data_IF_624759112209
#
_entry.id   IF_624759112209
#
_cell.length_a   1.000
_cell.length_b   1.000
_cell.length_c   1.000
_cell.angle_alpha   90.00
_cell.angle_beta   90.00
_cell.angle_gamma   90.00
#
_symmetry.space_group_name_H-M   'P 1'
#
loop_
_entity.id
_entity.type
_entity.pdbx_description
1 polymer ?
#
# COMPACT_ATOMS: atom_id res chain seq x y z
N UNK A 1 27.97 -1.63 31.99
CA UNK A 1 26.52 -0.75 31.97
C UNK A 1 26.27 -0.72 30.40
N UNK A 2 25.31 -0.94 30.18
CA UNK A 2 24.34 -1.00 29.02
C UNK A 2 24.33 0.18 28.02
N UNK A 3 25.49 0.72 27.22
CA UNK A 3 25.08 1.83 26.42
C UNK A 3 23.50 1.77 25.04
N UNK A 4 22.50 2.31 25.22
CA UNK A 4 21.44 2.07 24.05
C UNK A 4 22.01 3.39 23.07
N UNK A 5 22.52 2.60 22.10
CA UNK A 5 22.40 4.10 20.67
C UNK A 5 21.50 4.50 20.04
N UNK A 6 20.85 4.97 20.44
CA UNK A 6 19.60 5.29 19.48
C UNK A 6 19.57 5.09 17.99
N UNK A 7 19.13 4.21 17.56
CA UNK A 7 18.77 3.89 16.37
C UNK A 7 18.16 5.42 15.40
N UNK A 8 18.95 5.63 14.61
CA UNK A 8 18.87 6.80 13.74
C UNK A 8 17.90 6.44 12.52
N UNK A 9 17.04 7.14 12.18
CA UNK A 9 16.18 7.81 10.75
C UNK A 9 16.82 8.30 9.86
N UNK A 10 17.11 8.30 8.97
CA UNK A 10 17.35 9.37 7.65
C UNK A 10 15.81 10.23 7.08
N UNK A 11 15.77 11.47 8.36
CA UNK A 11 14.81 12.21 7.58
C UNK A 11 14.76 13.32 6.58
N UNK A 12 16.04 13.18 5.92
CA UNK A 12 16.15 14.21 4.52
C UNK A 12 15.72 13.74 3.87
N UNK A 13 14.95 12.13 3.51
CA UNK A 13 13.83 11.76 2.43
C UNK A 13 12.76 11.86 2.06
N UNK A 14 12.24 12.78 3.76
CA UNK A 14 10.64 12.90 3.62
C UNK A 14 10.63 13.74 2.53
N UNK A 15 8.99 13.39 1.86
CA UNK A 15 8.93 14.13 0.73
C UNK A 15 9.10 13.61 -0.90
N UNK A 16 10.36 12.90 -0.48
CA UNK A 16 10.96 11.96 -1.97
C UNK A 16 9.92 11.39 -2.43
N UNK A 17 9.51 11.54 -3.48
CA UNK A 17 8.97 10.29 -4.46
C UNK A 17 9.42 8.78 -4.09
N UNK A 18 8.41 7.61 -3.77
CA UNK A 18 8.53 6.29 -3.18
C UNK A 18 8.52 5.44 -4.74
N UNK A 19 7.91 5.97 -5.92
CA UNK A 19 7.00 5.67 -6.72
C UNK A 19 5.88 5.51 -7.42
N UNK A 20 5.56 5.27 -8.49
CA UNK A 20 4.12 5.10 -8.38
C UNK A 20 3.20 3.87 -9.12
N UNK A 21 2.39 3.80 -8.98
CA UNK A 21 1.69 2.30 -9.66
C UNK A 21 0.11 2.18 -9.71
N UNK A 22 0.05 1.59 -10.86
CA UNK A 22 -1.26 1.48 -11.25
C UNK A 22 -1.97 0.27 -10.77
N UNK A 23 -2.92 0.10 -10.38
CA UNK A 23 -3.77 -1.01 -10.09
C UNK A 23 -4.93 -0.95 -10.63
N UNK A 24 -5.33 -2.11 -11.39
CA UNK A 24 -6.84 -2.15 -11.74
C UNK A 24 -7.99 -3.20 -10.66
N UNK A 25 -8.86 -1.67 -10.03
CA UNK A 25 -9.96 -2.51 -9.53
C UNK A 25 -11.07 -3.37 -10.07
N UNK A 26 -10.29 -4.36 -10.12
CA UNK A 26 -11.96 -5.19 -10.01
C UNK A 26 -12.60 -5.73 -9.36
N UNK A 27 -14.01 -5.54 -9.33
CA UNK A 27 -15.19 -5.89 -8.43
C UNK A 27 -15.27 -6.86 -7.94
N UNK A 28 -14.96 -8.41 -8.61
CA UNK A 28 -15.02 -9.58 -7.77
C UNK A 28 -13.93 -9.23 -6.90
N UNK A 29 -12.69 -9.07 -7.14
CA UNK A 29 -11.49 -8.82 -6.80
C UNK A 29 -11.92 -7.98 -5.16
N UNK A 30 -12.56 -7.20 -4.95
CA UNK A 30 -12.62 -5.87 -3.90
C UNK A 30 -13.56 -6.88 -3.09
N UNK A 31 -15.00 -7.25 -3.81
CA UNK A 31 -15.69 -8.28 -3.13
C UNK A 31 -14.86 -9.28 -2.19
N UNK A 32 -14.40 -9.91 -2.61
CA UNK A 32 -13.73 -10.71 -2.08
C UNK A 32 -12.48 -10.20 -1.30
N UNK A 33 -11.74 -9.36 -1.50
CA UNK A 33 -10.96 -9.02 -0.11
C UNK A 33 -11.66 -8.61 0.99
N UNK A 34 -13.02 -7.93 0.51
CA UNK A 34 -13.82 -6.88 1.73
C UNK A 34 -14.10 -8.37 2.47
N UNK A 35 -14.73 -9.22 1.87
CA UNK A 35 -14.82 -10.74 2.88
C UNK A 35 -13.59 -11.39 3.81
N UNK A 36 -12.52 -11.12 3.49
CA UNK A 36 -11.58 -11.43 3.62
C UNK A 36 -11.05 -11.09 5.47
N UNK A 37 -11.46 -9.68 5.14
CA UNK A 37 -10.98 -9.10 6.28
C UNK A 37 -12.21 -8.64 7.18
N UNK A 38 -13.29 -9.15 7.26
CA UNK A 38 -14.57 -9.65 7.80
C UNK A 38 -15.73 -8.09 7.56
N UNK A 39 -15.10 -7.63 6.61
CA UNK A 39 -16.37 -6.07 6.38
C UNK A 39 -17.09 -6.56 5.08
N UNK A 40 -18.32 -6.73 6.13
CA UNK A 40 -20.02 -7.07 5.60
C UNK A 40 -20.45 -6.55 4.64
N UNK A 41 -20.02 -5.32 4.36
CA UNK A 41 -20.78 -4.11 3.98
C UNK A 41 -21.27 -4.64 2.61
N UNK A 42 -22.41 -4.01 2.38
CA UNK A 42 -23.21 -4.16 0.40
C UNK A 42 -22.46 -3.67 -0.34
N UNK A 43 -21.93 -2.41 0.19
CA UNK A 43 -21.32 -1.22 -0.62
C UNK A 43 -20.15 -1.99 -1.36
N UNK A 44 -19.45 -3.06 -0.84
CA UNK A 44 -18.50 -3.64 -1.58
C UNK A 44 -18.73 -4.66 -2.26
N UNK A 45 -20.04 -5.31 -1.77
CA UNK A 45 -20.62 -6.48 -3.12
C UNK A 45 -21.44 -6.21 -4.05
N UNK A 46 -22.17 -5.09 -3.98
CA UNK A 46 -23.07 -4.45 -5.13
C UNK A 46 -23.07 -2.92 -5.76
N UNK A 47 -22.58 -2.91 -6.90
CA UNK A 47 -22.52 -1.13 -6.99
C UNK A 47 -24.17 -0.34 -6.99
N UNK A 48 -25.24 -1.33 -7.09
CA UNK A 48 -26.34 -0.62 -6.60
C UNK A 48 -26.89 0.22 -5.26
N UNK A 49 -25.96 -0.65 -4.16
CA UNK A 49 -25.76 -0.52 -2.45
C UNK A 49 -24.52 0.97 -2.67
N UNK A 50 -23.51 0.73 -3.47
CA UNK A 50 -22.67 1.82 -3.64
C UNK A 50 -23.48 3.00 -3.95
N UNK A 51 -23.69 3.04 -4.92
CA UNK A 51 -24.85 4.13 -5.65
C UNK A 51 -25.41 4.93 -5.18
N UNK A 52 -26.38 4.08 -4.37
CA UNK A 52 -27.28 4.21 -3.21
C UNK A 52 -26.73 5.23 -2.00
N UNK A 53 -25.10 4.93 -1.41
CA UNK A 53 -24.73 5.25 -0.55
C UNK A 53 -23.42 6.64 -1.16
N UNK A 54 -23.81 7.16 -2.40
CA UNK A 54 -23.41 8.38 -3.09
C UNK A 54 -22.05 7.88 -3.51
N UNK A 55 -21.54 6.96 -3.89
CA UNK A 55 -20.41 6.22 -4.31
C UNK A 55 -20.43 5.90 -6.03
N UNK A 56 -19.54 6.50 -7.20
CA UNK A 56 -19.89 6.50 -8.44
C UNK A 56 -20.06 5.22 -8.45
N UNK A 57 -18.98 3.95 -7.97
CA UNK A 57 -18.59 2.78 -8.20
C UNK A 57 -18.55 1.54 -6.97
N UNK A 58 -18.19 0.46 -6.54
CA UNK A 58 -18.04 -0.75 -5.64
C UNK A 58 -16.32 0.58 -4.88
N UNK A 59 -16.44 0.81 -4.02
CA UNK A 59 -14.99 1.07 -3.30
C UNK A 59 -14.29 -0.02 -3.11
N UNK A 60 -13.14 0.18 -3.04
CA UNK A 60 -11.98 -0.40 -2.61
C UNK A 60 -11.79 -0.02 -0.88
N UNK A 61 -11.70 -1.49 0.10
CA UNK A 61 -11.71 -1.52 1.12
C UNK A 61 -9.93 -0.37 1.61
N UNK A 62 -10.51 0.52 2.57
CA UNK A 62 -9.07 1.00 2.56
C UNK A 62 -7.36 0.07 2.65
N UNK A 63 -7.52 -0.52 3.32
CA UNK A 63 -6.20 -1.38 3.28
C UNK A 63 -5.83 -2.60 2.06
N UNK A 64 -6.48 -2.07 1.17
CA UNK A 64 -6.34 -2.96 0.05
C UNK A 64 -5.43 -2.22 -0.87
N UNK A 65 -5.34 -0.48 -1.08
CA UNK A 65 -3.58 -0.37 -1.21
C UNK A 65 -2.77 -1.27 -0.48
N UNK A 66 -2.57 -1.78 0.48
CA UNK A 66 -1.45 -2.65 0.99
C UNK A 66 -1.56 -3.93 -0.26
N UNK A 67 -2.65 -4.79 0.07
CA UNK A 67 -3.11 -5.61 -0.39
C UNK A 67 -3.05 -5.90 -2.14
N UNK A 68 -3.19 -5.30 -2.74
CA UNK A 68 -3.21 -4.82 -4.11
C UNK A 68 -2.44 -5.66 -5.00
N UNK A 69 -1.19 -5.43 -5.12
CA UNK A 69 -0.11 -6.24 -5.83
C UNK A 69 -0.29 -7.76 -5.83
N UNK A 70 -0.93 -8.21 -4.12
CA UNK A 70 -0.73 -10.11 -4.09
C UNK A 70 -2.55 -9.82 -4.46
N UNK A 71 -3.46 -9.38 -4.85
CA UNK A 71 -4.73 -9.68 -5.39
C UNK A 71 -4.71 -9.44 -6.67
N UNK A 72 -3.56 -9.72 -7.62
CA UNK A 72 -3.41 -9.32 -9.31
C UNK A 72 -3.73 -8.07 -9.18
N UNK A 73 -3.84 -7.36 -9.21
CA UNK A 73 -4.53 -6.03 -9.19
C UNK A 73 -2.98 -5.35 -10.39
N UNK A 74 -1.58 -5.53 -9.81
CA UNK A 74 -0.61 -4.98 -10.67
C UNK A 74 -0.79 -5.33 -11.80
N UNK A 75 -0.15 -5.11 -13.41
CA UNK A 75 -0.43 -5.65 -14.02
C UNK A 75 1.25 -4.75 -14.96
N UNK A 76 2.04 -5.19 -14.78
CA UNK A 76 3.28 -4.76 -14.64
C UNK A 76 3.61 -3.73 -16.37
N UNK A 77 2.57 -4.34 -17.24
CA UNK A 77 3.02 -3.85 -18.64
C UNK A 77 1.99 -2.55 -18.76
N UNK A 78 0.96 -1.87 -17.72
CA UNK A 78 0.35 -1.03 -17.64
C UNK A 78 1.22 -0.06 -16.38
N UNK A 79 2.08 0.56 -16.13
CA UNK A 79 2.77 0.82 -14.97
C UNK A 79 3.03 2.27 -15.38
N UNK A 80 2.66 3.10 -14.73
CA UNK A 80 3.05 4.59 -14.96
C UNK A 80 5.11 4.54 -15.42
N UNK A 81 5.39 5.97 -16.03
CA UNK A 81 6.90 6.12 -16.03
C UNK A 81 7.31 6.28 -14.37
N UNK A 82 8.70 5.78 -14.07
CA UNK A 82 9.05 5.90 -12.71
C UNK A 82 9.17 7.71 -12.81
N UNK A 83 8.71 7.71 -10.95
CA UNK A 83 8.51 9.20 -10.96
C UNK A 83 10.28 9.85 -10.21
N UNK A 84 10.97 8.12 -9.98
CA UNK A 84 12.36 8.43 -9.41
C UNK A 84 13.66 8.37 -10.34
N UNK A 85 13.20 8.79 -11.84
CA UNK A 85 13.90 8.99 -12.49
C UNK A 85 15.17 7.85 -12.34
N UNK A 86 14.58 6.59 -11.80
CA UNK A 86 15.85 5.68 -11.67
C UNK A 86 16.41 5.65 -11.00
N UNK A 87 16.18 6.41 -9.97
CA UNK A 87 17.30 6.68 -8.65
C UNK A 87 16.76 5.85 -7.29
N UNK A 88 15.82 5.19 -7.97
CA UNK A 88 15.07 4.54 -6.90
C UNK A 88 14.19 4.55 -5.63
N UNK A 89 13.91 3.42 -5.20
CA UNK A 89 13.12 4.21 -3.81
C UNK A 89 13.89 4.07 -2.28
N UNK A 90 13.99 5.62 -1.89
CA UNK A 90 14.72 5.95 -0.73
C UNK A 90 14.28 5.04 0.57
N UNK A 91 12.89 4.07 0.36
CA UNK A 91 12.58 3.08 1.53
C UNK A 91 13.41 1.72 1.93
N UNK A 92 14.00 1.44 0.32
CA UNK A 92 14.79 0.39 0.35
C UNK A 92 16.08 0.99 1.52
N UNK A 93 16.31 1.75 0.80
CA UNK A 93 17.60 2.50 1.41
C UNK A 93 17.97 2.43 3.18
N UNK A 94 16.62 3.00 3.66
CA UNK A 94 16.54 3.11 4.80
C UNK A 94 16.02 2.29 5.48
N UNK A 95 15.14 0.93 4.72
CA UNK A 95 14.86 -0.33 5.80
C UNK A 95 16.16 -1.09 5.25
N UNK A 96 17.20 -1.12 4.55
CA UNK A 96 18.87 -1.44 4.63
C UNK A 96 19.06 -0.39 5.73
N UNK A 97 19.06 0.21 6.36
CA UNK A 97 20.19 1.01 7.00
C UNK A 97 19.88 0.37 8.49
N UNK A 98 18.43 0.34 9.08
CA UNK A 98 17.44 -0.03 9.92
C UNK A 98 17.79 -1.87 10.19
N UNK A 99 17.99 -2.37 9.44
CA UNK A 99 18.37 -3.89 9.31
C UNK A 99 19.50 -3.91 9.58
N UNK A 100 20.37 -3.23 9.43
CA UNK A 100 21.93 -3.31 9.30
C UNK A 100 22.20 -3.07 10.89
N UNK A 101 21.46 -1.89 11.47
CA UNK A 101 21.57 -1.91 12.81
C UNK A 101 20.52 -3.10 13.90
N UNK A 102 19.88 -3.63 13.27
CA UNK A 102 19.34 -4.76 14.16
C UNK A 102 17.75 -4.77 13.94
N UNK A 103 17.44 -3.54 13.51
CA UNK A 103 15.78 -2.96 13.80
C UNK A 103 14.92 -3.90 12.94
N UNK A 104 13.90 -4.50 13.13
CA UNK A 104 12.58 -4.83 12.73
C UNK A 104 11.51 -3.90 12.52
N UNK A 105 10.96 -4.08 10.64
CA UNK A 105 10.54 -2.66 10.84
C UNK A 105 8.95 -3.73 10.71
N UNK A 106 8.12 -3.14 11.11
CA UNK A 106 6.58 -3.78 10.82
C UNK A 106 5.48 -2.80 10.42
N UNK A 107 4.83 -3.35 9.52
CA UNK A 107 4.12 -2.28 9.21
C UNK A 107 2.33 -2.13 9.97
N UNK A 108 1.93 -0.81 10.58
CA UNK A 108 1.00 -1.05 12.03
C UNK A 108 -0.34 -0.07 11.06
N UNK A 109 0.35 0.33 10.28
CA UNK A 109 -0.87 1.59 10.07
C UNK A 109 -0.94 2.04 8.27
N UNK A 110 -1.87 2.53 7.46
CA UNK A 110 -1.62 2.83 6.21
C UNK A 110 -2.98 4.20 6.49
#
# INVERSE_FOLDING_TARGET
MEVHTAMTVDTSVIGTPTGAWRVVLDRAVLAQFAKSVGDTSRAYQRAEVANAAGLPAVPAPPTFTFAAPYWSAFRPDEQPADPTAGKGNPMHSIMGELYAQGALVLHVEQ
#
